data_IF_470619602738
#
_entry.id   IF_470619602738
#
_cell.length_a   1.000
_cell.length_b   1.000
_cell.length_c   1.000
_cell.angle_alpha   90.00
_cell.angle_beta   90.00
_cell.angle_gamma   90.00
#
_symmetry.space_group_name_H-M   'P 1'
#
loop_
_entity.id
_entity.type
_entity.pdbx_description
1 polymer ?
#
# COMPACT_ATOMS: atom_id res chain seq x y z
N UNK A 1 -22.27 9.49 -1.89
CA UNK A 1 -21.60 10.46 -1.70
C UNK A 1 -21.52 11.56 -3.16
N UNK A 2 -22.39 11.36 -3.95
CA UNK A 2 -22.84 12.21 -5.15
C UNK A 2 -23.66 13.59 -5.37
N UNK A 3 -23.87 13.99 -3.96
CA UNK A 3 -24.61 15.15 -3.64
C UNK A 3 -23.92 16.30 -4.28
N UNK A 4 -24.41 17.36 -4.56
CA UNK A 4 -23.40 18.42 -5.33
C UNK A 4 -23.46 19.43 -4.29
N UNK A 5 -24.37 19.13 -2.75
CA UNK A 5 -24.29 19.96 -1.74
C UNK A 5 -22.62 19.70 -0.90
N UNK A 6 -21.70 20.39 -0.79
CA UNK A 6 -20.26 20.46 -0.22
C UNK A 6 -20.55 19.98 1.26
N UNK A 7 -21.73 20.53 1.88
CA UNK A 7 -22.28 19.98 3.19
C UNK A 7 -22.78 18.55 3.45
N UNK A 8 -23.67 18.11 2.54
CA UNK A 8 -23.84 16.76 2.40
C UNK A 8 -22.41 15.41 2.21
N UNK A 9 -21.78 16.16 1.81
CA UNK A 9 -20.49 15.48 0.76
C UNK A 9 -19.80 15.27 2.91
N UNK A 10 -19.31 16.32 3.49
CA UNK A 10 -18.65 16.64 4.02
C UNK A 10 -19.18 15.74 5.43
N UNK A 11 -20.58 16.02 6.24
CA UNK A 11 -21.29 15.07 6.80
C UNK A 11 -21.39 13.44 6.08
N UNK A 12 -21.79 12.98 4.99
CA UNK A 12 -21.35 11.47 4.94
C UNK A 12 -20.04 11.02 5.25
N UNK A 13 -18.68 11.53 4.58
CA UNK A 13 -17.88 11.59 4.96
C UNK A 13 -17.56 10.90 6.59
N UNK A 14 -17.54 11.88 7.42
CA UNK A 14 -17.78 12.34 8.73
C UNK A 14 -18.68 10.76 9.31
N UNK A 15 -19.73 10.75 8.83
CA UNK A 15 -20.33 9.63 9.32
C UNK A 15 -19.44 8.19 8.72
N UNK A 16 -18.88 8.04 7.57
CA UNK A 16 -18.47 6.92 7.25
C UNK A 16 -17.52 6.66 8.19
N UNK A 17 -16.28 7.81 8.48
CA UNK A 17 -15.19 7.70 9.47
C UNK A 17 -15.26 7.32 10.65
N UNK A 18 -16.37 7.85 11.13
CA UNK A 18 -17.39 7.47 12.26
C UNK A 18 -17.53 5.73 12.83
N UNK A 19 -18.44 5.75 11.34
CA UNK A 19 -19.16 4.23 11.84
C UNK A 19 -17.50 3.52 11.23
N UNK A 20 -16.47 3.70 10.52
CA UNK A 20 -15.29 2.56 10.80
C UNK A 20 -14.84 2.61 11.72
N UNK A 21 -14.57 3.68 12.41
CA UNK A 21 -13.65 4.07 13.76
C UNK A 21 -14.05 3.20 14.81
N UNK A 22 -15.24 3.15 15.13
CA UNK A 22 -16.74 2.70 15.74
C UNK A 22 -16.33 1.14 15.88
N UNK A 23 -16.41 0.51 14.62
CA UNK A 23 -16.54 -0.83 14.68
C UNK A 23 -14.97 -1.72 14.84
N UNK A 24 -14.66 -0.41 14.11
CA UNK A 24 -12.91 -1.00 14.72
C UNK A 24 -12.08 -1.16 16.44
N UNK A 25 -12.92 -0.15 16.92
CA UNK A 25 -12.63 0.02 18.50
C UNK A 25 -13.38 -0.95 19.05
N UNK A 26 -14.93 -1.18 18.40
CA UNK A 26 -15.38 -2.34 19.17
C UNK A 26 -14.61 -3.62 18.81
N UNK A 27 -14.70 -4.17 18.09
CA UNK A 27 -13.54 -5.44 17.25
C UNK A 27 -12.12 -5.31 18.59
N UNK A 28 -11.96 -4.48 18.64
CA UNK A 28 -10.44 -4.33 19.36
C UNK A 28 -10.68 -4.15 20.85
N UNK A 29 -11.92 -3.63 21.41
CA UNK A 29 -12.41 -4.41 22.87
C UNK A 29 -12.73 -5.58 23.16
N UNK A 30 -13.36 -6.31 22.30
CA UNK A 30 -14.12 -7.55 22.37
C UNK A 30 -13.06 -8.49 22.21
N UNK A 31 -11.77 -8.28 21.45
CA UNK A 31 -10.52 -9.38 21.86
C UNK A 31 -10.10 -9.12 23.06
N UNK A 32 -9.99 -7.69 24.08
CA UNK A 32 -9.36 -7.63 25.06
C UNK A 32 -9.64 -8.49 26.08
N UNK A 33 -11.70 -8.09 26.59
CA UNK A 33 -12.27 -8.70 26.74
C UNK A 33 -11.87 -10.61 26.52
N UNK A 34 -11.65 -10.64 25.62
CA UNK A 34 -11.45 -12.14 25.70
C UNK A 34 -9.75 -12.89 26.04
N UNK A 35 -9.10 -12.19 25.61
CA UNK A 35 -7.57 -12.38 25.78
C UNK A 35 -7.37 -12.06 27.72
N UNK A 36 -8.46 -11.58 28.42
CA UNK A 36 -8.24 -11.74 29.59
C UNK A 36 -8.85 -12.70 30.75
N UNK A 37 -8.83 -13.83 29.67
CA UNK A 37 -9.32 -15.13 29.98
C UNK A 37 -8.38 -16.60 30.25
N UNK A 38 -7.36 -15.61 29.43
CA UNK A 38 -6.10 -17.39 29.32
C UNK A 38 -5.58 -17.19 28.68
N UNK A 39 -4.35 -16.82 30.08
CA UNK A 39 -2.83 -17.28 29.63
C UNK A 39 -2.76 -18.57 30.20
N UNK A 40 -2.34 -19.17 28.83
CA UNK A 40 -1.54 -20.04 29.11
C UNK A 40 -0.39 -19.90 27.72
N UNK A 41 0.97 -19.90 28.35
CA UNK A 41 2.27 -19.91 27.69
C UNK A 41 2.08 -20.98 26.60
N UNK A 42 1.88 -21.43 25.37
CA UNK A 42 3.11 -22.53 25.14
C UNK A 42 3.61 -22.07 23.71
N UNK A 43 4.67 -21.98 23.94
CA UNK A 43 5.90 -21.90 23.09
C UNK A 43 5.56 -23.13 21.73
N UNK A 44 5.58 -22.87 20.31
CA UNK A 44 5.44 -24.00 19.64
C UNK A 44 6.66 -23.15 18.44
N UNK A 45 7.67 -23.63 18.84
CA UNK A 45 8.68 -24.33 17.22
C UNK A 45 8.39 -23.81 16.55
N UNK A 46 9.39 -22.97 15.18
CA UNK A 46 9.43 -22.37 14.01
C UNK A 46 9.14 -23.86 12.79
N UNK A 47 7.95 -23.74 12.13
CA UNK A 47 7.87 -24.37 10.85
C UNK A 47 7.85 -23.57 9.89
N UNK A 48 9.09 -23.80 9.12
CA UNK A 48 9.74 -22.83 8.16
C UNK A 48 8.87 -23.75 6.44
N UNK A 49 8.50 -22.54 5.91
CA UNK A 49 7.04 -23.24 4.69
C UNK A 49 7.61 -21.75 3.76
N UNK A 50 8.75 -22.47 3.23
CA UNK A 50 9.06 -21.68 1.34
C UNK A 50 7.95 -21.16 0.97
N UNK A 51 7.98 -20.24 0.26
CA UNK A 51 6.81 -19.39 -0.56
C UNK A 51 7.68 -19.89 -1.88
N UNK A 52 6.52 -20.85 -2.67
CA UNK A 52 7.22 -21.40 -3.85
C UNK A 52 7.01 -20.35 -4.42
N UNK A 53 8.40 -19.72 -5.61
CA UNK A 53 8.76 -19.16 -6.49
C UNK A 53 7.11 -18.57 -7.39
N UNK A 54 7.27 -17.05 -7.54
CA UNK A 54 6.12 -16.12 -8.08
C UNK A 54 7.23 -15.85 -9.59
N UNK A 55 6.82 -16.76 -10.60
CA UNK A 55 7.71 -16.20 -11.76
C UNK A 55 7.28 -14.93 -12.55
N UNK A 56 8.44 -14.90 -13.06
CA UNK A 56 8.47 -12.98 -13.49
C UNK A 56 6.59 -12.99 -14.38
N UNK A 57 5.64 -12.29 -13.66
CA UNK A 57 4.65 -12.06 -14.67
C UNK A 57 4.86 -10.75 -15.68
N UNK A 58 5.85 -10.89 -16.80
CA UNK A 58 5.28 -10.18 -18.21
C UNK A 58 3.99 -9.72 -18.47
N UNK A 59 3.76 -8.87 -17.98
CA UNK A 59 2.43 -8.02 -18.86
C UNK A 59 2.78 -8.14 -20.44
N UNK A 60 1.36 -8.45 -21.12
CA UNK A 60 1.33 -8.08 -22.31
C UNK A 60 -0.43 -8.16 -22.44
N UNK A 61 -0.57 -7.45 -23.21
CA UNK A 61 -1.82 -6.44 -23.11
C UNK A 61 -2.93 -7.73 -23.90
N UNK A 62 -4.11 -7.83 -23.70
CA UNK A 62 -5.31 -7.88 -24.49
C UNK A 62 -6.00 -9.48 -24.08
N UNK A 63 -6.94 -9.13 -23.39
CA UNK A 63 -8.21 -9.30 -23.83
C UNK A 63 -9.48 -8.62 -23.19
N UNK A 64 -11.13 -8.36 -23.80
CA UNK A 64 -12.11 -7.96 -23.18
C UNK A 64 -12.55 -9.10 -22.80
N UNK A 65 -12.83 -9.36 -21.08
CA UNK A 65 -14.52 -9.71 -21.13
C UNK A 65 -14.93 -9.61 -19.64
N UNK A 66 -16.15 -8.58 -19.42
CA UNK A 66 -16.26 -8.44 -17.91
C UNK A 66 -16.44 -9.42 -17.21
N UNK A 67 -15.88 -9.63 -16.24
CA UNK A 67 -16.20 -11.08 -15.45
C UNK A 67 -15.92 -10.28 -14.23
N UNK A 68 -17.00 -10.70 -13.04
CA UNK A 68 -16.71 -10.49 -11.50
C UNK A 68 -16.00 -10.92 -10.98
N UNK A 69 -14.81 -9.91 -10.71
CA UNK A 69 -13.42 -9.85 -10.15
C UNK A 69 -13.47 -10.20 -8.52
N UNK A 70 -14.42 -9.81 -8.27
CA UNK A 70 -14.79 -10.24 -6.68
C UNK A 70 -14.85 -12.38 -6.40
N UNK A 71 -14.79 -12.97 -7.33
CA UNK A 71 -15.02 -14.36 -7.70
C UNK A 71 -13.38 -14.55 -7.93
N UNK A 72 -12.61 -13.66 -8.35
CA UNK A 72 -11.38 -14.65 -8.56
C UNK A 72 -10.41 -14.32 -7.41
N UNK A 73 -10.31 -12.80 -6.69
CA UNK A 73 -9.39 -13.17 -5.51
C UNK A 73 -10.08 -13.90 -4.09
N UNK A 74 -11.52 -14.84 -4.47
CA UNK A 74 -11.74 -16.10 -3.90
C UNK A 74 -11.08 -17.14 -4.56
N UNK A 75 -10.67 -17.29 -5.54
CA UNK A 75 -9.88 -18.38 -6.34
C UNK A 75 -8.29 -18.18 -6.12
N UNK A 76 -7.80 -16.86 -6.29
CA UNK A 76 -6.69 -16.98 -6.31
C UNK A 76 -6.01 -16.67 -4.92
N UNK A 77 -6.77 -16.92 -4.00
CA UNK A 77 -6.48 -16.63 -2.50
C UNK A 77 -6.87 -18.21 -1.85
N UNK A 78 -6.95 -19.67 -1.53
CA UNK A 78 -7.12 -20.50 -1.25
C UNK A 78 -8.19 -20.45 -0.17
N UNK A 79 -9.78 -20.70 -1.42
CA UNK A 79 -10.80 -20.69 -0.55
C UNK A 79 -11.46 -21.68 0.42
N UNK A 80 -10.53 -21.83 0.98
CA UNK A 80 -11.06 -23.04 2.22
C UNK A 80 -9.99 -22.49 3.49
N UNK A 81 -9.08 -21.42 3.28
CA UNK A 81 -8.27 -21.54 4.45
C UNK A 81 -9.25 -19.97 5.00
N UNK A 82 -9.56 -19.44 4.12
CA UNK A 82 -10.45 -18.03 4.68
C UNK A 82 -11.70 -18.44 5.09
N UNK A 83 -12.48 -19.08 4.62
CA UNK A 83 -13.53 -19.87 5.39
C UNK A 83 -13.34 -19.99 7.09
N UNK A 84 -12.21 -21.06 6.86
CA UNK A 84 -11.28 -21.60 8.10
C UNK A 84 -11.68 -20.46 9.37
N UNK A 85 -10.86 -19.30 8.83
CA UNK A 85 -10.17 -18.41 9.30
C UNK A 85 -11.74 -17.61 10.14
N UNK A 86 -12.76 -17.32 8.85
CA UNK A 86 -13.67 -16.63 9.32
C UNK A 86 -14.65 -17.28 10.45
N UNK A 87 -14.84 -18.77 10.14
CA UNK A 87 -15.36 -19.63 11.28
C UNK A 87 -14.65 -19.03 12.91
N UNK A 88 -13.52 -19.16 13.39
CA UNK A 88 -12.90 -18.82 14.46
C UNK A 88 -12.99 -17.10 14.69
N UNK A 89 -13.30 -16.61 13.81
CA UNK A 89 -13.48 -14.85 14.30
C UNK A 89 -14.57 -14.62 15.08
N UNK A 90 -14.75 -13.53 15.96
CA UNK A 90 -15.78 -13.10 16.97
C UNK A 90 -16.63 -12.18 15.88
N UNK A 91 -17.72 -11.95 16.19
CA UNK A 91 -18.71 -11.26 15.46
C UNK A 91 -18.24 -10.16 14.91
N UNK A 92 -17.64 -8.91 15.93
CA UNK A 92 -16.97 -8.02 15.70
C UNK A 92 -15.62 -7.70 14.52
N UNK A 93 -15.00 -9.22 14.91
CA UNK A 93 -13.68 -9.37 13.68
C UNK A 93 -14.50 -9.55 12.30
N UNK A 94 -15.57 -10.43 12.38
CA UNK A 94 -15.93 -10.72 11.35
C UNK A 94 -16.67 -9.16 10.47
N UNK A 95 -17.36 -8.20 10.94
CA UNK A 95 -17.93 -7.26 10.45
C UNK A 95 -16.70 -6.30 10.29
N UNK A 96 -15.66 -5.95 10.94
CA UNK A 96 -14.64 -5.16 10.65
C UNK A 96 -13.78 -5.36 9.57
N UNK A 97 -13.91 -7.14 9.32
CA UNK A 97 -12.94 -7.76 7.99
C UNK A 97 -13.76 -7.46 7.13
N UNK A 98 -15.25 -7.75 7.12
CA UNK A 98 -15.96 -7.35 5.79
C UNK A 98 -16.04 -5.97 5.27
N UNK A 99 -15.75 -5.24 6.14
CA UNK A 99 -15.87 -3.81 5.46
C UNK A 99 -14.35 -3.45 5.51
N UNK A 100 -13.44 -3.78 5.71
CA UNK A 100 -12.25 -3.66 5.36
C UNK A 100 -11.89 -4.14 3.71
N UNK A 101 -12.65 -5.61 3.55
CA UNK A 101 -12.57 -6.09 2.47
C UNK A 101 -13.67 -4.86 1.52
N UNK A 102 -14.41 -4.24 2.09
CA UNK A 102 -15.60 -3.63 1.31
C UNK A 102 -14.76 -2.12 0.43
N UNK A 103 -14.14 -1.63 1.52
CA UNK A 103 -13.51 -0.47 1.28
C UNK A 103 -12.13 -0.84 0.22
N UNK A 104 -11.43 -1.41 0.42
CA UNK A 104 -10.45 -2.49 -0.59
C UNK A 104 -10.82 -2.24 -1.54
N UNK A 105 -11.76 -3.01 -1.70
CA UNK A 105 -12.38 -3.45 -3.14
C UNK A 105 -13.25 -2.17 -3.63
N UNK A 106 -13.40 -1.24 -3.45
CA UNK A 106 -13.91 -0.34 -3.82
C UNK A 106 -12.41 0.58 -4.58
N UNK A 107 -11.57 0.92 -3.71
CA UNK A 107 -10.37 1.31 -4.14
C UNK A 107 -9.75 0.72 -5.17
N UNK A 108 -10.31 -0.41 -5.67
CA UNK A 108 -9.88 -0.64 -7.05
C UNK A 108 -10.67 -1.07 -8.44
N UNK A 109 -11.97 -0.41 -8.16
CA UNK A 109 -12.45 -0.20 -9.80
C UNK A 109 -11.86 0.57 -10.09
N UNK A 110 -11.72 -0.06 -11.40
CA UNK A 110 -11.14 0.72 -13.19
C UNK A 110 -11.76 2.16 -13.30
N UNK A 111 -10.69 2.49 -13.28
CA UNK A 111 -10.63 4.35 -13.85
C UNK A 111 -11.10 3.75 -15.32
N UNK A 112 -12.30 3.49 -15.53
CA UNK A 112 -12.64 4.16 -16.85
C UNK A 112 -14.27 5.61 -16.80
N UNK A 113 -14.27 5.90 -15.76
CA UNK A 113 -15.03 7.22 -15.52
C UNK A 113 -14.47 7.90 -14.11
N UNK A 114 -14.64 8.97 -14.15
CA UNK A 114 -14.21 10.11 -13.42
C UNK A 114 -14.62 10.02 -11.82
N UNK A 115 -16.42 9.26 -12.19
CA UNK A 115 -16.83 8.67 -11.03
C UNK A 115 -16.18 7.26 -10.13
N UNK A 116 -15.43 6.62 -10.83
CA UNK A 116 -14.83 5.13 -9.81
C UNK A 116 -13.42 6.22 -9.67
N UNK A 117 -13.05 6.98 -9.92
CA UNK A 117 -11.87 7.64 -9.32
C UNK A 117 -12.05 8.63 -8.36
N UNK A 118 -12.95 9.00 -8.71
CA UNK A 118 -13.91 9.75 -7.39
C UNK A 118 -14.08 8.49 -5.91
N UNK A 119 -14.39 7.55 -6.40
CA UNK A 119 -14.95 6.69 -5.61
C UNK A 119 -13.43 5.86 -5.29
N UNK A 120 -12.40 5.18 -6.15
CA UNK A 120 -10.82 4.72 -5.66
C UNK A 120 -10.29 6.44 -4.50
N UNK A 121 -10.42 7.09 -5.03
CA UNK A 121 -9.62 8.38 -4.29
C UNK A 121 -10.66 8.42 -2.37
N UNK A 122 -11.73 8.19 -2.47
CA UNK A 122 -12.67 8.36 -1.23
C UNK A 122 -12.25 6.79 -0.25
N UNK A 123 -12.01 5.59 -0.86
CA UNK A 123 -11.99 4.20 -0.50
C UNK A 123 -10.59 4.93 0.09
N UNK A 124 -9.53 4.46 -0.80
CA UNK A 124 -8.11 5.13 -0.03
C UNK A 124 -7.92 5.98 0.92
N UNK A 125 -8.85 6.93 0.68
CA UNK A 125 -8.63 8.02 2.43
C UNK A 125 -9.23 7.39 3.25
N UNK A 126 -9.86 6.47 3.29
CA UNK A 126 -10.72 5.39 4.51
C UNK A 126 -9.87 4.70 4.77
N UNK A 127 -9.44 3.64 4.06
CA UNK A 127 -8.59 2.86 4.17
C UNK A 127 -7.17 3.39 5.01
N UNK A 128 -6.29 4.53 4.79
CA UNK A 128 -5.60 5.58 5.05
C UNK A 128 -6.06 5.68 6.47
N UNK A 129 -6.62 6.59 6.66
CA UNK A 129 -7.31 6.89 8.16
C UNK A 129 -7.94 5.66 9.24
N UNK A 130 -8.31 5.12 8.60
CA UNK A 130 -8.24 3.43 9.18
C UNK A 130 -7.10 3.50 10.09
N UNK A 131 -5.91 2.66 8.95
CA UNK A 131 -4.79 1.99 9.49
C UNK A 131 -4.60 3.06 10.26
N UNK A 132 -4.62 4.28 10.22
CA UNK A 132 -3.60 5.24 10.91
C UNK A 132 -4.43 5.69 12.60
N UNK A 133 -5.83 5.35 12.72
CA UNK A 133 -6.64 5.14 13.55
C UNK A 133 -6.66 3.70 14.78
N UNK A 134 -6.13 2.51 13.91
CA UNK A 134 -6.45 1.51 14.67
C UNK A 134 -5.82 1.36 15.91
N UNK A 135 -5.57 0.77 17.12
CA UNK A 135 -4.93 1.04 18.49
C UNK A 135 -3.41 -0.23 17.87
N UNK A 136 -2.35 0.06 19.20
CA UNK A 136 -1.26 -0.64 18.99
C UNK A 136 -1.57 -2.08 18.90
N UNK A 137 -2.85 -3.05 19.64
CA UNK A 137 -3.07 -3.97 19.78
C UNK A 137 -3.31 -4.63 18.84
N UNK A 138 -4.13 -3.56 17.92
CA UNK A 138 -4.52 -3.96 15.98
C UNK A 138 -2.93 -4.66 15.79
N UNK A 139 -2.32 -3.95 15.73
CA UNK A 139 -0.58 -4.00 14.79
C UNK A 139 -0.62 -4.98 15.43
N UNK A 140 -0.48 -6.39 16.95
CA UNK A 140 -0.02 -7.14 17.27
C UNK A 140 -0.98 -7.69 16.83
N UNK A 141 -2.49 -7.95 16.56
CA UNK A 141 -3.50 -9.38 15.95
C UNK A 141 -2.86 -9.28 14.85
N UNK A 142 -1.88 -10.46 14.92
CA UNK A 142 -1.08 -11.05 13.70
C UNK A 142 -2.49 -11.90 12.94
N UNK A 143 -3.47 -12.53 13.71
CA UNK A 143 -4.42 -13.55 13.25
C UNK A 143 -5.83 -12.46 12.25
N UNK A 144 -5.38 -11.25 12.74
CA UNK A 144 -6.57 -10.61 12.10
C UNK A 144 -5.58 -9.72 10.92
N UNK A 145 -4.45 -9.28 11.28
CA UNK A 145 -3.46 -8.74 9.88
C UNK A 145 -3.42 -9.65 8.98
N UNK A 146 -3.26 -10.68 9.15
CA UNK A 146 -3.18 -11.86 8.17
C UNK A 146 -4.33 -11.78 7.12
N UNK A 147 -5.35 -11.96 7.72
CA UNK A 147 -6.57 -11.86 7.29
C UNK A 147 -7.33 -10.95 6.03
N UNK A 148 -6.55 -9.68 6.70
CA UNK A 148 -6.59 -8.35 5.88
C UNK A 148 -5.95 -8.31 4.87
N UNK A 149 -4.44 -8.45 5.14
CA UNK A 149 -3.43 -8.70 4.22
C UNK A 149 -3.26 -9.04 2.37
N UNK A 150 -4.49 -9.83 2.03
CA UNK A 150 -4.87 -9.73 0.66
C UNK A 150 -5.70 -8.98 -0.12
N UNK A 151 -6.27 -8.65 0.84
CA UNK A 151 -7.53 -7.21 0.05
C UNK A 151 -6.75 -5.80 0.30
N UNK A 152 -5.78 -6.27 1.03
CA UNK A 152 -4.74 -4.63 0.93
C UNK A 152 -3.61 -4.90 0.27
N UNK A 153 -2.87 -5.57 -0.13
CA UNK A 153 -2.06 -6.08 -1.04
C UNK A 153 -2.82 -5.96 -2.63
N UNK A 154 -3.27 -6.28 -2.63
CA UNK A 154 -4.46 -6.09 -3.80
C UNK A 154 -4.98 -4.68 -4.23
N UNK A 155 -5.65 -4.22 -3.32
CA UNK A 155 -5.70 -2.43 -3.97
C UNK A 155 -4.56 -1.60 -3.30
N UNK A 156 -3.76 -2.09 -2.67
CA UNK A 156 -2.31 -1.11 -2.85
C UNK A 156 -1.24 -1.16 -3.81
N UNK A 157 -1.61 -2.56 -4.50
CA UNK A 157 -0.10 -2.95 -5.91
C UNK A 157 -1.17 -2.11 -6.84
N UNK A 158 -2.72 -2.06 -6.98
CA UNK A 158 -3.71 -1.82 -8.62
C UNK A 158 -3.47 -0.33 -8.22
N UNK A 159 -3.54 0.51 -7.16
CA UNK A 159 -3.79 1.44 -6.84
C UNK A 159 -2.34 2.28 -7.07
N UNK A 160 -0.87 1.82 -7.27
CA UNK A 160 0.46 2.03 -7.51
C UNK A 160 0.49 2.42 -8.46
N UNK A 161 -0.04 2.05 -9.54
CA UNK A 161 0.09 1.81 -11.24
C UNK A 161 -1.28 2.92 -11.71
N UNK A 162 -1.47 3.47 -10.87
CA UNK A 162 -2.67 4.67 -11.35
C UNK A 162 -1.85 6.42 -11.78
N UNK A 163 -2.12 6.16 -13.52
CA UNK A 163 -2.34 7.91 -13.79
C UNK A 163 -2.08 9.18 -12.64
N UNK A 164 -2.94 9.13 -12.13
CA UNK A 164 -3.91 10.06 -10.96
C UNK A 164 -2.38 10.23 -9.53
N UNK A 165 -2.05 11.41 -10.21
CA UNK A 165 -0.76 11.97 -8.73
C UNK A 165 -2.05 12.05 -7.34
N UNK A 166 -3.00 12.22 -7.23
CA UNK A 166 -4.28 11.80 -5.71
C UNK A 166 -4.09 10.77 -5.72
N UNK A 167 -4.42 9.97 -6.44
CA UNK A 167 -4.43 8.48 -6.07
C UNK A 167 -3.39 7.67 -5.11
N UNK A 168 -1.62 8.22 -6.16
CA UNK A 168 -0.28 7.58 -5.69
C UNK A 168 -0.06 8.52 -4.46
N UNK A 169 -0.68 10.04 -4.22
CA UNK A 169 -0.31 10.29 -2.76
C UNK A 169 -0.74 9.14 -1.60
N UNK A 170 -2.31 8.94 -1.71
CA UNK A 170 -2.74 8.00 -0.96
C UNK A 170 -1.98 6.51 -0.60
N UNK A 171 -1.19 5.92 -2.13
CA UNK A 171 -1.02 4.94 -1.80
C UNK A 171 0.70 5.23 -1.43
N UNK A 172 1.11 6.29 -1.27
CA UNK A 172 2.37 6.98 -0.36
C UNK A 172 2.11 6.84 1.41
N UNK A 173 1.00 7.70 1.67
CA UNK A 173 0.54 8.09 3.14
C UNK A 173 -0.18 6.42 3.26
N UNK A 174 -0.89 5.87 2.59
CA UNK A 174 -0.95 3.75 3.25
C UNK A 174 0.32 3.63 3.58
N UNK A 175 1.30 3.64 2.45
CA UNK A 175 2.35 2.79 2.85
C UNK A 175 3.35 3.68 3.94
N UNK A 176 3.60 4.82 3.91
CA UNK A 176 4.24 4.93 5.38
C UNK A 176 3.38 4.79 6.41
N UNK A 177 2.39 4.42 6.52
CA UNK A 177 1.30 3.93 7.99
C UNK A 177 1.87 2.14 7.71
N UNK A 178 2.12 1.27 6.82
CA UNK A 178 2.39 0.30 6.58
C UNK A 178 4.03 0.02 7.64
N UNK A 179 4.92 1.07 7.12
CA UNK A 179 5.98 1.19 6.96
C UNK A 179 6.34 1.42 8.51
N UNK A 180 5.41 2.16 9.10
CA UNK A 180 5.96 3.07 10.83
C UNK A 180 5.13 1.78 11.38
N UNK A 181 4.38 1.04 11.02
CA UNK A 181 3.34 0.35 12.38
C UNK A 181 3.15 -1.11 12.24
N UNK A 182 3.24 -1.35 10.80
CA UNK A 182 2.62 -2.90 10.37
C UNK A 182 3.71 -3.34 10.02
N UNK A 183 4.97 -3.10 10.08
CA UNK A 183 5.98 -3.96 9.63
C UNK A 183 6.30 -5.70 10.35
N UNK A 184 6.23 -5.50 11.17
CA UNK A 184 6.16 -7.16 11.96
C UNK A 184 5.06 -8.04 11.00
N UNK A 185 3.74 -7.56 10.81
CA UNK A 185 2.85 -7.96 10.32
C UNK A 185 2.57 -8.15 8.71
N UNK A 186 3.20 -7.68 8.30
CA UNK A 186 3.60 -7.34 7.12
C UNK A 186 4.56 -7.95 6.38
N UNK A 187 5.09 -7.77 6.59
CA UNK A 187 6.80 -8.06 6.46
C UNK A 187 6.86 -8.51 5.32
N UNK A 188 6.34 -9.57 4.49
CA UNK A 188 6.54 -10.30 2.93
C UNK A 188 5.78 -9.19 2.12
N UNK A 189 4.89 -8.98 2.64
CA UNK A 189 3.75 -7.35 1.42
C UNK A 189 4.66 -6.41 1.65
N UNK A 190 5.43 -5.81 2.59
CA UNK A 190 6.23 -4.78 2.04
C UNK A 190 7.48 -5.02 1.43
N UNK A 191 7.96 -6.42 1.35
CA UNK A 191 8.70 -6.64 0.25
C UNK A 191 8.47 -6.94 -0.94
N UNK A 192 7.43 -6.84 -1.06
CA UNK A 192 6.80 -7.31 -2.85
C UNK A 192 6.47 -5.25 -2.92
N UNK A 193 5.45 -4.64 -2.11
CA UNK A 193 4.68 -3.22 -2.09
C UNK A 193 6.48 -2.48 -2.62
N UNK A 194 7.55 -2.14 -1.82
CA UNK A 194 8.69 -1.59 -1.68
C UNK A 194 9.22 -1.31 -3.27
N UNK A 195 9.50 -2.31 -4.31
CA UNK A 195 9.90 -2.37 -5.32
C UNK A 195 8.55 -1.40 -6.28
N UNK A 196 7.44 -2.27 -5.82
CA UNK A 196 6.49 -1.46 -6.83
C UNK A 196 5.95 0.01 -6.74
N UNK A 197 6.47 0.26 -5.25
CA UNK A 197 6.03 1.85 -4.90
C UNK A 197 7.14 3.26 -4.87
N UNK A 198 8.54 2.72 -3.93
CA UNK A 198 9.19 3.45 -3.74
C UNK A 198 10.56 3.53 -4.98
N UNK A 199 10.57 2.09 -5.55
CA UNK A 199 11.91 1.39 -6.70
C UNK A 199 11.48 2.34 -7.88
N UNK A 200 10.45 1.82 -8.24
CA UNK A 200 9.62 2.16 -9.59
C UNK A 200 9.38 3.67 -9.61
N UNK A 201 9.29 4.54 -8.78
CA UNK A 201 8.97 5.79 -8.80
C UNK A 201 10.05 6.16 -8.99
N UNK A 202 10.82 6.05 -8.04
CA UNK A 202 12.52 6.84 -8.28
C UNK A 202 13.21 6.54 -9.19
N UNK A 203 12.97 5.85 -9.87
CA UNK A 203 13.51 5.70 -11.06
C UNK A 203 12.84 5.60 -12.44
N UNK A 204 11.21 6.41 -12.29
CA UNK A 204 10.66 6.61 -13.40
C UNK A 204 11.24 7.81 -13.58
N UNK A 205 10.06 8.33 -14.54
CA UNK A 205 10.11 9.75 -15.00
C UNK A 205 8.91 10.59 -14.63
N UNK A 206 7.96 10.02 -14.13
CA UNK A 206 6.82 11.02 -13.55
C UNK A 206 7.43 11.80 -11.77
N UNK A 207 8.28 12.98 -12.73
CA UNK A 207 8.35 13.69 -11.20
C UNK A 207 7.55 13.86 -9.98
N UNK A 208 5.83 14.02 -9.92
CA UNK A 208 5.12 14.20 -9.05
C UNK A 208 5.09 12.76 -7.90
N UNK A 209 5.37 11.66 -8.76
CA UNK A 209 6.00 10.22 -7.87
C UNK A 209 6.82 10.53 -7.71
N UNK A 210 7.82 10.53 -7.69
CA UNK A 210 9.03 10.79 -7.54
C UNK A 210 9.50 12.03 -5.87
N UNK A 211 8.61 13.34 -6.44
CA UNK A 211 8.29 14.22 -5.28
C UNK A 211 7.53 13.38 -3.75
N UNK A 212 6.23 12.64 -4.29
CA UNK A 212 5.25 11.89 -3.40
C UNK A 212 6.36 10.76 -2.58
N UNK A 213 7.28 10.13 -2.91
CA UNK A 213 8.10 8.89 -2.79
C UNK A 213 9.47 9.96 -1.87
N UNK A 214 9.95 10.91 -2.17
CA UNK A 214 11.03 11.64 -1.22
C UNK A 214 10.25 12.49 -0.24
N UNK A 215 9.13 12.66 -0.17
CA UNK A 215 8.96 13.11 0.99
C UNK A 215 8.04 12.13 1.94
N UNK A 216 7.59 10.96 1.33
CA UNK A 216 7.38 9.94 2.26
C UNK A 216 8.79 9.61 2.81
N UNK A 217 9.88 9.12 2.22
CA UNK A 217 11.27 8.81 2.44
C UNK A 217 11.71 9.65 3.53
N UNK A 218 11.48 10.97 3.41
CA UNK A 218 11.55 11.73 4.75
C UNK A 218 10.74 11.91 5.92
N UNK A 219 9.87 11.11 5.74
CA UNK A 219 8.61 11.15 7.30
C UNK A 219 9.34 9.54 7.56
N UNK A 220 9.02 9.06 7.35
CA UNK A 220 9.90 7.51 7.52
C UNK A 220 11.34 7.25 8.51
N UNK A 221 12.29 7.75 7.38
CA UNK A 221 13.42 7.79 7.95
C UNK A 221 13.78 8.75 9.25
N UNK A 222 13.11 9.84 9.95
CA UNK A 222 12.90 9.98 10.20
C UNK A 222 12.85 9.20 12.01
N UNK A 223 12.07 8.17 12.07
CA UNK A 223 12.22 6.47 12.67
C UNK A 223 13.68 5.75 12.41
N UNK A 224 14.42 6.33 12.87
CA UNK A 224 16.05 5.17 12.56
C UNK A 224 15.65 3.53 12.22
N UNK A 225 14.62 3.24 13.27
CA UNK A 225 14.37 1.98 13.89
C UNK A 225 13.92 1.43 12.44
N UNK A 226 13.45 2.00 11.48
CA UNK A 226 12.35 1.99 10.09
C UNK A 226 13.63 1.53 8.94
N UNK A 227 15.00 1.52 9.16
CA UNK A 227 16.01 1.96 8.15
C UNK A 227 16.99 0.22 8.66
N UNK A 228 16.60 -0.16 10.05
CA UNK A 228 17.54 -0.99 10.57
C UNK A 228 16.25 -2.12 10.16
N UNK A 229 15.10 -1.82 10.12
CA UNK A 229 13.91 -3.21 9.94
C UNK A 229 14.57 -3.36 8.70
N UNK A 230 14.74 -2.64 7.65
CA UNK A 230 14.52 -2.82 5.90
C UNK A 230 16.01 -3.27 6.07
N UNK A 231 17.13 -2.80 6.07
CA UNK A 231 18.48 -3.94 6.22
C UNK A 231 18.19 -5.18 6.38
N UNK A 232 18.06 -5.33 7.52
CA UNK A 232 18.17 -6.58 8.44
C UNK A 232 16.97 -7.65 7.82
N UNK A 233 15.48 -7.05 7.50
CA UNK A 233 15.01 -7.81 6.83
C UNK A 233 14.44 -8.38 5.71
N UNK A 234 15.44 -7.42 4.80
CA UNK A 234 15.46 -7.51 3.36
C UNK A 234 17.07 -7.59 2.66
N UNK A 235 17.86 -7.61 3.05
CA UNK A 235 19.52 -7.12 2.59
C UNK A 235 20.08 -8.34 3.05
N UNK A 236 19.86 -8.86 4.68
CA UNK A 236 20.49 -9.97 5.33
C UNK A 236 19.72 -11.03 5.14
N UNK A 237 18.76 -11.15 4.49
CA UNK A 237 17.83 -12.35 4.04
C UNK A 237 18.10 -12.53 2.72
N UNK A 238 19.23 -14.09 2.57
CA UNK A 238 19.65 -14.64 1.61
C UNK A 238 18.91 -14.88 0.28
N UNK A 239 17.24 -15.05 0.89
CA UNK A 239 16.56 -15.08 -0.16
C UNK A 239 15.59 -13.97 -0.37
N UNK A 240 15.69 -12.78 -0.21
CA UNK A 240 15.04 -11.64 -0.21
C UNK A 240 15.68 -10.60 -0.78
N UNK A 241 15.17 -9.59 -1.81
CA UNK A 241 15.91 -8.29 -2.70
C UNK A 241 16.51 -7.73 -1.82
N UNK A 242 17.39 -7.03 -2.13
CA UNK A 242 18.59 -6.14 -1.28
C UNK A 242 17.68 -4.93 -1.63
N UNK A 243 16.46 -4.61 -0.97
CA UNK A 243 15.99 -3.24 -1.31
C UNK A 243 16.21 -1.97 -0.45
N UNK A 244 17.20 -2.10 1.19
CA UNK A 244 18.39 -1.39 1.11
C UNK A 244 18.86 -0.69 0.30
N UNK A 245 19.93 -1.27 0.31
CA UNK A 245 21.12 -0.98 -1.19
C UNK A 245 20.81 -0.68 -2.60
N UNK A 246 19.54 -1.05 -2.79
CA UNK A 246 18.81 -0.48 -3.62
C UNK A 246 18.48 1.01 -3.59
N UNK A 247 17.61 1.03 -2.96
CA UNK A 247 17.01 2.47 -2.24
C UNK A 247 17.83 3.26 -2.18
N UNK A 248 18.80 3.18 -1.28
CA UNK A 248 20.67 3.79 -1.24
C UNK A 248 21.51 4.27 -2.81
N UNK A 249 21.29 3.46 -3.07
CA UNK A 249 21.93 3.34 -4.51
C UNK A 249 21.13 4.60 -5.28
N UNK A 250 19.47 4.34 -5.79
CA UNK A 250 18.77 5.15 -6.70
C UNK A 250 18.72 6.35 -6.06
N UNK A 251 18.99 6.59 -4.36
CA UNK A 251 18.60 8.28 -3.58
C UNK A 251 19.70 9.00 -4.36
N UNK A 252 21.89 8.27 -4.49
CA UNK A 252 22.34 8.60 -4.14
C UNK A 252 22.52 8.77 -5.67
N UNK A 253 22.09 8.43 -6.76
CA UNK A 253 22.45 9.12 -8.65
C UNK A 253 21.46 9.96 -8.42
N UNK A 254 20.21 9.70 -7.78
CA UNK A 254 19.38 11.51 -7.91
C UNK A 254 19.93 12.71 -6.92
N UNK A 255 20.53 11.86 -5.99
CA UNK A 255 21.48 13.54 -5.47
C UNK A 255 22.56 14.17 -6.07
N UNK A 256 23.17 13.02 -6.82
CA UNK A 256 24.49 13.85 -7.51
C UNK A 256 23.73 14.50 -8.88
N UNK A 257 22.37 14.01 -9.25
CA UNK A 257 22.29 14.39 -10.78
C UNK A 257 22.91 13.39 -11.94
N UNK A 258 22.74 12.30 -11.77
CA UNK A 258 23.55 11.36 -12.80
C UNK A 258 22.40 10.63 -13.42
N UNK A 259 20.91 10.71 -13.00
CA UNK A 259 19.95 10.18 -14.11
C UNK A 259 19.74 11.16 -15.43
N UNK A 260 20.74 10.47 -16.23
CA UNK A 260 20.95 10.61 -17.10
C UNK A 260 19.70 11.05 -18.01
N UNK A 261 20.09 12.33 -18.52
CA UNK A 261 19.16 13.36 -19.47
C UNK A 261 19.87 12.20 -20.61
N UNK A 262 18.96 11.38 -21.57
CA UNK A 262 19.47 10.87 -22.58
C UNK A 262 20.11 12.06 -23.38
N UNK A 263 21.37 12.07 -24.06
CA UNK A 263 21.93 13.33 -24.72
C UNK A 263 21.10 13.55 -26.17
N UNK A 264 20.77 12.84 -26.66
CA UNK A 264 19.62 12.80 -27.86
C UNK A 264 18.49 14.12 -27.88
N UNK A 265 18.17 15.04 -26.64
CA UNK A 265 17.30 16.05 -26.55
C UNK A 265 17.71 17.11 -26.49
N UNK A 266 19.38 17.35 -26.87
CA UNK A 266 19.97 18.63 -26.29
C UNK A 266 20.33 19.00 -27.88
N UNK A 267 20.10 18.26 -28.99
CA UNK A 267 20.36 18.54 -30.36
C UNK A 267 19.60 19.03 -31.22
N UNK A 268 18.62 20.38 -30.46
CA UNK A 268 17.07 20.91 -31.27
C UNK A 268 17.54 22.47 -30.71
N UNK A 269 18.06 22.97 -29.96
CA UNK A 269 17.92 24.44 -29.79
C UNK A 269 19.41 25.33 -29.69
N UNK A 270 20.56 24.98 -30.79
CA UNK A 270 21.16 26.10 -31.08
C UNK A 270 21.20 25.88 -32.08
N UNK A 271 20.65 26.45 -33.23
CA UNK A 271 20.83 27.29 -33.91
C UNK A 271 20.49 28.61 -34.59
N UNK A 272 20.39 29.60 -33.68
CA UNK A 272 20.22 30.90 -33.83
C UNK A 272 20.74 31.94 -33.14
N UNK A 273 21.54 33.12 -33.67
CA UNK A 273 22.12 34.39 -33.42
C UNK A 273 23.66 34.03 -32.83
N UNK A 274 24.40 34.07 -33.25
CA UNK A 274 25.61 34.71 -32.90
C UNK A 274 25.77 35.99 -34.43
N UNK A 275 25.54 37.35 -33.61
CA UNK A 275 26.14 38.38 -34.71
C UNK A 275 26.35 39.44 -33.23
N UNK A 276 27.65 39.63 -33.24
CA UNK A 276 27.80 40.88 -32.22
C UNK A 276 27.96 42.00 -33.32
N UNK A 277 27.68 43.20 -32.61
CA UNK A 277 27.72 44.44 -32.97
C UNK A 277 28.32 45.17 -32.18
N UNK A 278 30.04 45.83 -31.84
CA UNK A 278 30.56 46.82 -32.03
C UNK A 278 30.32 47.95 -33.02
N UNK A 279 29.83 49.32 -32.60
CA UNK A 279 30.70 50.36 -32.67
C UNK A 279 29.39 51.58 -32.25
#
# INVERSE_FOLDING_TARGET
>A
MFSKSPINRATSKAMLTQMLSIVFRWMETDTVASASGSVVCKEATSNDRSITKVDQVSFNDQNEQGMNLGDELQNFVGGTDIKKDLESMNIGQRDALLLFRTICKMGMKEDRDEVSTKMCLLSLKLLQSLLEGVSHSFTKNFLFVDSTKVYLSYALLRASVSKSPAIFQYVTGIFTVLLLRLREGLKGEIGVFFPSIILRSLDGTDLSQKISVLRMLEKVCKDSQMLVDLFVNYDCDLEAPNLFECMITTLSKIAQGTESVDPKSVTASQLGSIKGSSL
#
